data_IF_003861308925
#
_entry.id   IF_003861308925
#
_cell.length_a   1.000
_cell.length_b   1.000
_cell.length_c   1.000
_cell.angle_alpha   90.00
_cell.angle_beta   90.00
_cell.angle_gamma   90.00
#
_symmetry.space_group_name_H-M   'P 1'
#
loop_
_entity.id
_entity.type
_entity.pdbx_description
1 polymer ?
#
# COMPACT_ATOMS: atom_id res chain seq x y z
N UNK A 1 12.93 47.41 20.69
CA UNK A 1 13.41 45.97 20.56
C UNK A 1 12.80 45.21 19.35
N UNK A 2 13.30 45.11 17.95
CA UNK A 2 13.00 44.39 17.21
C UNK A 2 13.35 42.72 17.26
N UNK A 3 12.19 42.22 17.79
CA UNK A 3 12.04 40.53 17.44
C UNK A 3 12.66 40.27 16.16
N UNK A 4 13.71 40.01 15.46
CA UNK A 4 14.08 39.44 14.39
C UNK A 4 13.35 37.56 14.60
N UNK A 5 12.77 37.52 13.00
CA UNK A 5 12.30 36.61 13.15
C UNK A 5 13.75 35.02 13.26
N UNK A 6 13.35 34.39 14.29
CA UNK A 6 14.70 33.06 13.72
C UNK A 6 14.14 32.34 13.15
N UNK A 7 14.93 32.81 11.47
CA UNK A 7 15.38 31.96 10.52
C UNK A 7 15.65 30.63 10.48
N UNK A 8 14.98 29.51 10.85
CA UNK A 8 15.62 28.04 10.75
C UNK A 8 15.91 28.08 9.15
N UNK A 9 17.22 28.10 9.27
CA UNK A 9 18.40 27.77 8.12
C UNK A 9 17.82 26.12 7.68
N UNK A 10 16.73 26.46 6.21
CA UNK A 10 16.34 25.58 5.94
C UNK A 10 17.22 25.04 4.72
N UNK A 11 17.81 23.80 4.85
CA UNK A 11 18.92 23.57 4.32
C UNK A 11 18.36 22.88 3.00
N UNK A 12 19.29 23.75 2.22
CA UNK A 12 19.26 23.20 0.63
C UNK A 12 19.05 21.72 0.35
N UNK A 13 19.63 21.07 0.97
CA UNK A 13 19.15 19.77 0.86
C UNK A 13 17.98 18.99 0.97
N UNK A 14 17.45 18.14 0.24
CA UNK A 14 16.20 17.54 -0.11
C UNK A 14 16.15 16.12 0.88
N UNK A 15 17.17 15.84 1.21
CA UNK A 15 17.53 14.49 2.38
C UNK A 15 18.12 15.16 3.76
N UNK A 16 17.08 15.66 4.91
CA UNK A 16 17.17 16.04 5.87
C UNK A 16 16.50 15.35 7.13
N UNK A 17 16.91 15.23 7.88
CA UNK A 17 16.77 14.41 8.88
C UNK A 17 15.27 13.98 9.24
N UNK A 18 13.91 15.42 9.33
CA UNK A 18 12.72 15.06 9.26
C UNK A 18 11.99 14.53 8.10
N UNK A 19 13.05 14.54 7.01
CA UNK A 19 12.29 14.33 6.07
C UNK A 19 12.47 12.58 6.10
N UNK A 20 13.63 12.85 6.18
CA UNK A 20 14.11 10.97 6.31
C UNK A 20 13.41 9.79 7.10
N UNK A 21 13.14 10.59 8.42
CA UNK A 21 12.25 9.73 9.46
C UNK A 21 11.00 9.71 8.53
N UNK A 22 9.96 11.10 7.96
CA UNK A 22 8.68 10.40 7.57
C UNK A 22 8.36 9.79 6.51
N UNK A 23 9.89 9.45 5.55
CA UNK A 23 9.83 8.11 4.31
C UNK A 23 9.85 7.41 5.71
N UNK A 24 11.03 7.09 6.32
CA UNK A 24 11.28 5.54 7.19
C UNK A 24 10.13 5.35 7.94
N UNK A 25 8.89 6.68 8.62
CA UNK A 25 7.45 5.81 9.02
C UNK A 25 6.80 5.03 8.07
N UNK A 26 6.83 6.09 6.55
CA UNK A 26 6.03 5.39 5.41
C UNK A 26 6.64 3.76 5.23
N UNK A 27 7.90 3.70 5.31
CA UNK A 27 8.49 2.45 5.33
C UNK A 27 8.31 1.12 6.34
N UNK A 28 7.93 1.43 7.43
CA UNK A 28 7.58 0.81 8.71
C UNK A 28 6.35 0.61 8.49
N UNK A 29 5.18 1.63 7.87
CA UNK A 29 3.79 0.91 7.77
C UNK A 29 3.66 0.16 6.83
N UNK A 30 4.37 0.60 5.60
CA UNK A 30 4.62 -0.82 4.79
C UNK A 30 5.25 -2.22 4.81
N UNK A 31 5.99 -1.89 5.29
CA UNK A 31 6.57 -3.34 6.58
C UNK A 31 5.08 -4.55 7.36
N UNK A 32 4.93 -3.40 7.98
CA UNK A 32 3.95 -3.88 9.03
C UNK A 32 2.80 -4.63 8.46
N UNK A 33 2.25 -4.19 7.03
CA UNK A 33 1.14 -4.26 6.34
C UNK A 33 1.61 -5.51 5.39
N UNK A 34 2.68 -5.18 4.55
CA UNK A 34 2.98 -6.55 3.66
C UNK A 34 3.73 -7.55 4.20
N UNK A 35 4.30 -7.78 5.57
CA UNK A 35 5.22 -8.72 5.97
C UNK A 35 4.45 -9.95 6.32
N UNK A 36 2.91 -10.19 6.76
CA UNK A 36 2.45 -10.63 6.39
C UNK A 36 1.98 -11.83 5.08
N UNK A 37 1.85 -11.75 4.03
CA UNK A 37 2.67 -12.15 2.65
C UNK A 37 3.41 -13.02 3.21
N UNK A 38 4.99 -12.61 3.66
CA UNK A 38 6.07 -13.49 3.64
C UNK A 38 5.76 -14.05 4.42
N UNK A 39 5.41 -14.27 5.76
CA UNK A 39 5.26 -15.10 6.43
C UNK A 39 4.07 -15.66 7.00
N UNK A 40 3.16 -15.92 5.96
CA UNK A 40 1.73 -16.82 6.08
C UNK A 40 1.81 -17.84 6.19
N UNK A 41 2.88 -18.94 6.20
CA UNK A 41 3.00 -20.11 6.48
C UNK A 41 3.58 -20.22 7.64
N UNK A 42 4.32 -19.06 8.55
CA UNK A 42 4.79 -19.12 9.99
C UNK A 42 3.80 -18.77 10.81
N UNK A 43 2.83 -18.38 10.45
CA UNK A 43 1.85 -17.86 11.25
C UNK A 43 0.87 -18.80 11.23
N UNK A 44 0.36 -19.57 10.15
CA UNK A 44 -0.75 -20.86 10.26
C UNK A 44 0.24 -22.15 10.99
N UNK A 45 1.45 -22.12 10.93
CA UNK A 45 2.28 -23.72 11.54
C UNK A 45 2.45 -23.08 13.12
N UNK A 46 2.62 -21.65 13.57
CA UNK A 46 2.51 -21.47 14.92
C UNK A 46 1.91 -21.18 15.23
N UNK A 47 0.60 -20.98 14.54
CA UNK A 47 -1.37 -20.72 15.94
C UNK A 47 -1.34 -22.18 15.47
N UNK A 48 -1.87 -23.23 14.20
CA UNK A 48 -2.18 -24.38 14.09
C UNK A 48 -3.61 -23.93 13.56
N UNK A 49 -3.26 -23.05 12.44
CA UNK A 49 -4.76 -22.98 11.59
C UNK A 49 -4.46 -23.01 10.13
N UNK A 50 -5.36 -22.59 8.83
CA UNK A 50 -4.91 -22.77 8.02
C UNK A 50 -4.25 -21.46 7.48
N UNK A 51 -3.76 -22.08 6.39
CA UNK A 51 -2.81 -20.47 5.30
C UNK A 51 -4.23 -19.61 4.93
N UNK A 52 -5.31 -20.14 4.54
CA UNK A 52 -6.42 -19.13 4.14
C UNK A 52 -6.84 -18.53 5.35
N UNK A 53 -7.17 -18.80 6.60
CA UNK A 53 -7.88 -18.41 7.85
C UNK A 53 -6.36 -16.87 7.61
N UNK A 54 -5.23 -17.05 7.87
CA UNK A 54 -4.35 -16.38 7.69
C UNK A 54 -4.51 -15.00 6.46
N UNK A 55 -4.42 -15.64 5.74
CA UNK A 55 -4.76 -15.23 4.15
C UNK A 55 -6.25 -13.62 4.66
N UNK A 56 -6.94 -14.25 5.30
CA UNK A 56 -8.07 -13.28 5.69
C UNK A 56 -7.22 -11.98 6.40
N UNK A 57 -6.65 -12.16 7.24
CA UNK A 57 -5.98 -11.23 8.55
C UNK A 57 -5.39 -9.88 6.89
N UNK A 58 -5.07 -10.58 5.67
CA UNK A 58 -4.81 -9.52 4.67
C UNK A 58 -5.69 -8.86 3.98
N UNK A 59 -6.94 -9.50 3.90
CA UNK A 59 -8.11 -9.16 3.58
C UNK A 59 -9.21 -8.39 4.54
N UNK A 60 -9.12 -8.87 5.54
CA UNK A 60 -9.68 -7.58 6.82
C UNK A 60 -9.11 -6.42 7.27
N UNK A 61 -7.65 -6.65 7.13
CA UNK A 61 -6.82 -5.50 6.91
C UNK A 61 -7.10 -4.22 6.16
N UNK A 62 -7.17 -4.82 5.12
CA UNK A 62 -7.72 -4.20 3.78
C UNK A 62 -8.66 -3.41 4.33
N UNK A 63 -9.57 -4.02 4.26
CA UNK A 63 -11.27 -3.83 4.71
C UNK A 63 -11.57 -2.52 6.02
N UNK A 64 -10.75 -2.78 6.70
CA UNK A 64 -10.72 -1.69 7.86
C UNK A 64 -10.10 -0.44 7.41
N UNK A 65 -8.71 -0.77 6.50
CA UNK A 65 -7.98 0.26 6.56
C UNK A 65 -8.21 1.20 5.26
N UNK A 66 -9.16 0.94 3.87
CA UNK A 66 -10.16 1.55 3.11
C UNK A 66 -11.10 2.69 3.68
N UNK A 67 -12.14 2.43 4.69
CA UNK A 67 -13.00 3.09 4.96
C UNK A 67 -12.47 4.36 6.22
N UNK A 68 -10.93 3.60 7.13
CA UNK A 68 -10.88 4.28 8.03
C UNK A 68 -9.47 5.39 7.51
N UNK A 69 -9.13 5.80 6.63
CA UNK A 69 -8.10 6.52 5.84
C UNK A 69 -8.85 7.75 5.68
N UNK A 70 -9.97 7.54 4.54
CA UNK A 70 -10.56 8.73 4.87
C UNK A 70 -11.37 9.64 6.22
N UNK A 71 -11.68 8.70 6.95
CA UNK A 71 -12.69 9.14 7.91
C UNK A 71 -11.47 9.57 8.83
N UNK A 72 -10.30 9.23 9.04
CA UNK A 72 -9.26 9.36 10.34
C UNK A 72 -8.69 10.78 9.38
N UNK A 73 -8.51 10.76 8.21
CA UNK A 73 -7.16 11.85 7.72
C UNK A 73 -8.25 13.06 7.73
N UNK A 74 -9.41 12.82 7.73
CA UNK A 74 -10.88 14.35 7.64
C UNK A 74 -10.57 14.49 9.24
N UNK A 75 -10.82 13.85 10.36
CA UNK A 75 -11.00 14.03 11.75
C UNK A 75 -9.52 14.51 12.28
N UNK A 76 -8.10 14.22 11.69
CA UNK A 76 -7.35 14.71 12.25
C UNK A 76 -7.33 16.16 11.79
N UNK A 77 -7.61 16.53 10.72
CA UNK A 77 -7.20 17.97 10.21
C UNK A 77 -7.68 18.50 11.28
N UNK A 78 -9.12 18.27 12.68
CA UNK A 78 -9.70 18.96 13.05
C UNK A 78 -8.77 19.32 14.75
N UNK A 79 -7.29 18.43 14.88
CA UNK A 79 -6.41 18.80 15.92
C UNK A 79 -5.13 18.75 15.91
N UNK A 80 -4.29 19.18 16.45
CA UNK A 80 -2.41 19.58 16.59
C UNK A 80 -2.35 18.53 15.70
N UNK A 81 -1.41 18.84 14.60
CA UNK A 81 -1.07 17.56 14.01
C UNK A 81 -0.17 16.46 14.23
N UNK A 82 0.75 18.00 15.35
CA UNK A 82 1.97 16.97 15.89
C UNK A 82 1.53 15.79 17.28
N UNK A 83 0.38 16.04 17.93
CA UNK A 83 0.29 15.27 19.10
C UNK A 83 -0.85 14.40 18.68
N UNK A 84 -1.57 14.69 17.30
CA UNK A 84 -2.50 13.59 16.59
C UNK A 84 -1.75 12.69 15.93
N UNK A 85 0.10 13.19 15.26
CA UNK A 85 0.92 11.55 14.38
C UNK A 85 1.52 10.61 15.79
N UNK A 86 1.70 11.50 16.47
CA UNK A 86 2.30 10.80 17.48
C UNK A 86 1.38 9.65 18.01
N UNK A 87 0.44 9.78 18.44
CA UNK A 87 -1.11 9.16 19.56
C UNK A 87 -1.15 8.01 18.40
N UNK A 88 -1.33 8.30 17.18
CA UNK A 88 -1.56 7.40 15.90
C UNK A 88 -0.20 6.20 16.09
N UNK A 89 0.89 7.11 15.85
CA UNK A 89 1.70 5.89 15.66
C UNK A 89 2.11 5.08 17.18
N UNK A 90 1.69 5.81 18.44
CA UNK A 90 1.32 4.98 19.63
C UNK A 90 0.58 3.96 19.40
N UNK A 91 -0.72 4.30 18.68
CA UNK A 91 -1.56 3.07 18.37
C UNK A 91 -0.73 2.03 17.59
N UNK A 92 -0.62 2.30 16.58
CA UNK A 92 0.11 1.54 15.53
C UNK A 92 1.29 0.67 16.08
N UNK A 93 2.24 1.37 17.21
CA UNK A 93 3.22 0.51 17.95
C UNK A 93 2.88 -0.33 19.08
N UNK A 94 1.77 -0.40 19.55
CA UNK A 94 0.57 -1.09 20.14
C UNK A 94 0.06 -2.33 19.81
N UNK A 95 -0.18 -1.92 18.33
CA UNK A 95 -1.11 -2.71 16.78
C UNK A 95 0.12 -3.87 17.04
N UNK A 96 1.45 -3.46 16.88
CA UNK A 96 2.14 -4.37 16.37
C UNK A 96 2.71 -5.52 17.74
N UNK A 97 2.99 -4.60 19.06
CA UNK A 97 3.49 -5.48 19.95
C UNK A 97 2.19 -6.67 20.44
N UNK A 98 0.76 -6.01 20.36
CA UNK A 98 -0.11 -7.18 20.43
C UNK A 98 0.21 -8.61 19.25
N UNK A 99 0.56 -8.28 18.08
CA UNK A 99 0.81 -9.11 17.11
C UNK A 99 2.00 -9.95 17.53
N UNK A 100 2.99 -9.31 17.95
CA UNK A 100 4.04 -10.22 19.03
C UNK A 100 3.56 -10.95 20.06
N UNK A 101 2.72 -10.53 20.83
CA UNK A 101 2.06 -11.17 21.73
C UNK A 101 1.16 -12.00 21.95
N UNK A 102 0.75 -12.22 20.46
CA UNK A 102 -0.33 -12.68 20.35
C UNK A 102 -0.63 -14.34 20.73
N UNK A 103 -1.61 -15.11 21.51
CA UNK A 103 -1.27 -16.29 21.75
C UNK A 103 -2.27 -17.18 21.02
N UNK A 104 -3.28 -16.40 19.97
CA UNK A 104 -4.49 -17.04 18.83
C UNK A 104 -4.18 -16.29 17.96
N UNK A 105 -5.39 -16.42 16.83
CA UNK A 105 -5.87 -15.88 16.10
C UNK A 105 -6.51 -14.85 16.18
N UNK A 106 -7.68 -14.71 17.26
CA UNK A 106 -8.43 -13.80 17.47
C UNK A 106 -7.48 -12.41 18.07
N UNK A 107 -6.55 -12.97 18.75
CA UNK A 107 -6.11 -11.29 19.32
C UNK A 107 -5.19 -11.28 18.05
N UNK A 108 -4.50 -11.83 17.26
CA UNK A 108 -3.63 -11.00 16.24
C UNK A 108 -4.41 -10.23 15.29
N UNK A 109 -5.81 -11.08 14.95
CA UNK A 109 -7.17 -10.35 14.21
C UNK A 109 -7.48 -9.11 14.84
N UNK A 110 -7.84 -8.90 15.82
CA UNK A 110 -7.94 -7.71 16.39
C UNK A 110 -6.52 -6.39 16.37
N UNK A 111 -5.48 -7.31 17.05
CA UNK A 111 -4.22 -6.46 16.86
C UNK A 111 -3.55 -5.95 15.06
N UNK A 112 -4.11 -6.71 14.18
CA UNK A 112 -4.01 -6.11 12.52
C UNK A 112 -5.15 -4.87 12.09
N UNK A 113 -6.23 -5.47 13.02
CA UNK A 113 -7.39 -4.38 12.45
C UNK A 113 -7.76 -2.70 13.25
N UNK A 114 -6.58 -3.03 14.62
CA UNK A 114 -5.93 -1.47 15.20
C UNK A 114 -4.45 -1.03 14.63
N UNK A 115 -3.65 -1.57 14.30
CA UNK A 115 -2.69 -1.36 13.06
C UNK A 115 -3.69 -0.71 11.83
N UNK A 116 -4.62 -1.28 11.35
CA UNK A 116 -4.79 -1.17 10.12
C UNK A 116 -6.26 0.18 10.36
N UNK A 117 -6.68 0.92 11.48
CA UNK A 117 -7.58 1.88 11.71
C UNK A 117 -6.61 2.74 11.47
N UNK A 118 -5.51 3.35 11.57
CA UNK A 118 -4.77 4.81 11.75
C UNK A 118 -3.45 4.43 11.20
N UNK A 119 -2.74 3.25 9.61
CA UNK A 119 -1.80 3.23 9.32
C UNK A 119 -2.24 4.52 7.76
N UNK A 120 -3.41 4.82 7.27
CA UNK A 120 -4.31 5.30 6.17
C UNK A 120 -3.67 6.90 6.84
N UNK A 121 -4.41 7.01 8.22
CA UNK A 121 -4.47 8.11 8.28
C UNK A 121 -2.71 8.63 8.98
N UNK A 122 -2.03 8.23 9.27
CA UNK A 122 -0.33 8.21 9.47
C UNK A 122 -0.02 8.98 7.98
N UNK A 123 -0.25 7.66 7.22
CA UNK A 123 0.07 8.52 5.58
C UNK A 123 -0.12 9.47 4.82
N UNK A 124 -1.14 9.67 5.56
CA UNK A 124 -2.01 10.74 4.91
C UNK A 124 -1.52 12.45 5.96
N UNK A 125 -1.30 12.37 6.93
CA UNK A 125 -0.74 13.04 8.06
C UNK A 125 0.62 13.55 7.40
N UNK A 126 1.72 12.45 7.39
CA UNK A 126 3.11 12.72 7.15
C UNK A 126 3.00 13.43 5.77
N UNK A 127 2.17 13.29 5.04
CA UNK A 127 2.18 14.42 3.48
C UNK A 127 2.02 15.86 4.18
N UNK A 128 1.17 15.88 5.13
CA UNK A 128 1.00 17.35 5.55
C UNK A 128 2.21 18.32 6.10
N UNK A 129 3.21 17.43 6.67
CA UNK A 129 4.31 18.11 7.35
C UNK A 129 5.39 18.36 6.11
N UNK A 130 4.93 18.43 4.63
CA UNK A 130 6.02 19.12 3.70
C UNK A 130 6.43 20.53 3.55
N UNK A 131 5.36 21.21 3.87
CA UNK A 131 5.51 22.83 4.08
C UNK A 131 6.76 23.01 4.65
N UNK A 132 6.70 22.19 6.09
CA UNK A 132 7.69 22.49 7.34
C UNK A 132 8.82 21.77 7.15
N UNK A 133 8.96 20.66 6.37
CA UNK A 133 10.09 19.63 6.52
C UNK A 133 11.07 19.88 5.09
N UNK A 134 10.49 20.46 3.99
CA UNK A 134 11.04 20.84 3.08
C UNK A 134 10.58 22.33 2.43
N UNK A 135 11.49 22.72 0.85
CA UNK A 135 11.17 24.12 0.51
C UNK A 135 10.05 23.60 -0.33
N UNK A 136 9.38 24.45 -1.50
CA UNK A 136 8.64 24.25 -2.34
C UNK A 136 9.47 23.63 -3.14
N UNK A 137 10.05 24.10 -4.69
CA UNK A 137 11.03 22.84 -4.95
C UNK A 137 10.57 21.41 -4.78
N UNK A 138 10.95 21.42 -3.60
CA UNK A 138 10.93 19.72 -3.29
C UNK A 138 9.97 19.32 -2.51
N UNK A 139 8.30 20.01 -2.72
CA UNK A 139 7.30 19.53 -2.08
C UNK A 139 6.62 18.13 -2.63
N UNK A 140 6.64 17.97 -4.20
CA UNK A 140 6.07 16.98 -4.75
C UNK A 140 6.92 15.68 -4.52
N UNK A 141 8.30 16.11 -4.82
CA UNK A 141 9.82 14.67 -4.73
C UNK A 141 9.20 14.16 -3.17
N UNK A 142 9.06 14.99 -1.98
CA UNK A 142 8.98 14.61 -0.78
C UNK A 142 7.88 13.86 -0.91
N UNK A 143 6.14 14.32 -1.17
CA UNK A 143 4.82 13.00 -1.19
C UNK A 143 5.42 11.85 -2.00
N UNK A 144 6.51 12.04 -3.37
CA UNK A 144 6.41 10.76 -3.67
C UNK A 144 7.45 9.32 -3.27
N UNK A 145 8.74 10.15 -2.37
CA UNK A 145 9.79 9.73 -1.38
C UNK A 145 8.57 8.99 -0.44
N UNK A 146 7.59 9.78 -0.21
CA UNK A 146 6.65 8.90 1.46
C UNK A 146 6.41 7.94 0.56
N UNK A 147 5.59 8.05 -0.06
CA UNK A 147 4.80 6.55 -1.06
C UNK A 147 5.77 5.68 -1.70
N UNK A 148 7.20 6.27 -2.18
CA UNK A 148 8.19 5.01 -2.01
C UNK A 148 8.64 4.09 -0.78
N UNK A 149 7.88 4.48 0.46
CA UNK A 149 8.38 4.07 1.35
C UNK A 149 7.71 2.55 1.69
N UNK A 150 6.45 2.48 1.14
CA UNK A 150 6.08 1.52 0.51
C UNK A 150 6.04 0.06 -0.21
N UNK A 151 6.81 0.69 -1.10
CA UNK A 151 7.10 0.27 -2.02
C UNK A 151 9.11 -0.14 -1.77
N UNK A 152 9.74 0.34 -1.10
CA UNK A 152 10.98 -0.33 -0.51
C UNK A 152 10.51 -1.31 0.75
N UNK A 153 9.07 -0.82 1.63
CA UNK A 153 8.64 -2.19 2.12
C UNK A 153 9.12 -3.65 1.72
N UNK A 154 7.85 -3.02 0.96
CA UNK A 154 7.61 -4.75 0.21
C UNK A 154 9.29 -5.07 -0.75
N UNK A 155 9.93 -4.55 -1.29
CA UNK A 155 11.37 -5.30 -1.77
C UNK A 155 12.61 -5.53 -0.57
N UNK A 156 12.38 -4.70 0.22
CA UNK A 156 13.23 -4.77 1.83
C UNK A 156 12.57 -5.51 3.25
N UNK A 157 11.68 -4.81 3.26
CA UNK A 157 11.23 -4.94 4.50
C UNK A 157 10.42 -6.46 4.80
N UNK A 158 9.41 -6.54 3.55
CA UNK A 158 9.00 -8.37 3.58
C UNK A 158 9.88 -9.31 3.58
N UNK A 159 11.04 -9.45 2.90
CA UNK A 159 11.84 -10.36 2.68
C UNK A 159 12.79 -10.57 4.35
N UNK A 160 13.34 -9.19 4.48
CA UNK A 160 13.91 -9.37 6.12
C UNK A 160 13.31 -9.92 6.71
N UNK A 161 11.59 -9.60 7.19
CA UNK A 161 10.74 -9.87 7.90
C UNK A 161 10.81 -11.68 7.86
N UNK A 162 10.55 -11.94 6.07
CA UNK A 162 10.48 -13.73 6.31
C UNK A 162 12.02 -14.21 6.96
N UNK A 163 13.25 -13.44 6.17
CA UNK A 163 13.94 -14.54 6.95
C UNK A 163 13.80 -14.14 8.28
N UNK A 164 13.68 -12.88 9.37
CA UNK A 164 13.30 -13.31 10.53
C UNK A 164 12.80 -14.09 11.37
N UNK A 165 11.55 -14.52 10.47
CA UNK A 165 10.53 -15.60 10.94
C UNK A 165 10.86 -16.97 10.35
N UNK A 166 11.44 -17.24 9.31
CA UNK A 166 12.53 -18.79 9.48
C UNK A 166 13.78 -18.65 10.38
N UNK A 167 14.00 -17.94 10.68
CA UNK A 167 15.24 -18.33 11.72
C UNK A 167 14.72 -18.17 12.84
N UNK A 168 14.24 -17.09 13.78
CA UNK A 168 13.88 -16.74 14.87
C UNK A 168 12.36 -17.17 15.58
N UNK A 169 11.55 -17.07 14.47
CA UNK A 169 9.71 -17.34 14.39
C UNK A 169 8.84 -15.75 13.94
N UNK A 170 7.50 -16.02 13.93
CA UNK A 170 7.42 -15.29 12.85
C UNK A 170 6.67 -13.52 14.08
N UNK A 171 7.02 -14.38 15.20
CA UNK A 171 6.53 -13.07 16.37
C UNK A 171 7.88 -12.20 16.47
N UNK A 172 9.13 -12.66 16.18
CA UNK A 172 10.33 -11.81 16.43
C UNK A 172 10.23 -10.65 15.34
N UNK A 173 9.55 -11.13 14.12
CA UNK A 173 9.22 -9.98 13.02
C UNK A 173 8.09 -8.42 13.37
N UNK A 174 7.10 -8.84 13.96
CA UNK A 174 6.70 -7.85 14.57
C UNK A 174 7.39 -7.05 16.45
N UNK A 175 8.11 -8.02 16.63
CA UNK A 175 9.29 -7.02 17.69
C UNK A 175 10.17 -6.38 16.97
N UNK A 176 10.67 -6.80 16.22
CA UNK A 176 11.63 -5.86 15.44
C UNK A 176 10.71 -4.91 14.75
N UNK A 177 9.60 -4.94 13.89
CA UNK A 177 8.51 -3.47 14.06
C UNK A 177 8.39 -2.60 15.08
N UNK A 178 8.36 -3.22 16.45
CA UNK A 178 8.05 -2.75 17.00
C UNK A 178 9.11 -2.02 17.87
N UNK A 179 10.22 -2.57 17.91
CA UNK A 179 11.37 -1.66 18.51
C UNK A 179 11.43 -0.26 17.53
N UNK A 180 11.83 -0.51 15.94
CA UNK A 180 12.16 0.04 15.03
C UNK A 180 11.22 1.66 15.17
N UNK A 181 9.73 1.14 15.31
CA UNK A 181 8.79 1.91 15.58
C UNK A 181 9.05 3.18 16.43
N UNK A 182 9.36 2.20 18.17
CA UNK A 182 9.89 3.07 18.83
C UNK A 182 10.85 3.92 18.75
N UNK A 183 11.90 3.61 18.49
CA UNK A 183 13.27 4.37 18.10
C UNK A 183 12.54 5.56 16.50
N UNK A 184 11.97 5.35 16.11
CA UNK A 184 11.13 6.37 15.07
C UNK A 184 10.65 7.66 15.66
N UNK A 185 9.52 7.05 16.62
CA UNK A 185 8.76 8.09 17.54
C UNK A 185 9.85 8.59 18.49
N UNK A 186 10.60 8.44 19.22
CA UNK A 186 11.38 9.19 19.70
C UNK A 186 12.06 10.08 18.66
N UNK A 187 12.22 9.70 17.83
CA UNK A 187 13.03 10.81 16.76
C UNK A 187 12.19 11.45 16.54
N UNK A 188 10.84 11.29 16.31
CA UNK A 188 9.90 12.25 15.69
C UNK A 188 9.22 13.16 16.72
N UNK A 189 9.67 12.94 18.05
CA UNK A 189 8.94 13.61 19.09
C UNK A 189 10.35 14.60 19.22
N UNK A 190 11.59 14.44 18.81
CA UNK A 190 12.75 15.79 19.08
C UNK A 190 12.73 16.34 17.65
N UNK A 191 12.20 15.81 16.59
CA UNK A 191 12.53 16.79 15.58
C UNK A 191 11.33 17.04 14.94
N UNK A 192 10.19 16.57 14.68
CA UNK A 192 9.18 17.15 13.87
C UNK A 192 8.89 18.53 14.48
N UNK A 193 8.00 19.44 13.64
CA UNK A 193 7.89 20.63 14.07
C UNK A 193 6.40 20.68 14.49
N UNK A 194 6.21 21.31 16.13
CA UNK A 194 5.14 21.58 16.67
C UNK A 194 4.27 22.67 16.25
N UNK A 195 4.94 23.33 15.85
CA UNK A 195 3.38 24.74 15.33
C UNK A 195 2.87 23.83 14.05
N UNK A 196 1.64 23.66 14.57
CA UNK A 196 0.52 23.27 13.20
C UNK A 196 -1.10 24.84 13.52
N UNK A 197 -1.54 24.77 12.43
CA UNK A 197 -2.64 25.22 12.76
C UNK A 197 -3.82 24.52 11.90
N UNK A 198 -4.66 23.95 13.51
CA UNK A 198 -5.72 23.08 12.62
C UNK A 198 -6.66 23.71 11.22
N UNK A 199 -6.64 23.43 10.08
CA UNK A 199 -7.14 23.74 9.14
C UNK A 199 -8.61 23.80 9.26
N UNK A 200 -9.70 24.49 9.03
CA UNK A 200 -11.23 24.71 9.03
C UNK A 200 -11.81 24.27 8.00
N UNK A 201 -11.67 22.83 7.09
CA UNK A 201 -11.95 21.96 6.44
C UNK A 201 -13.69 21.79 6.44
N UNK A 202 -14.24 21.92 5.81
CA UNK A 202 -16.06 21.51 5.92
C UNK A 202 -15.71 20.10 5.38
N UNK A 203 -15.87 19.14 6.35
CA UNK A 203 -16.07 17.76 6.35
C UNK A 203 -16.62 17.12 4.73
N UNK A 204 -18.22 17.85 4.94
CA UNK A 204 -18.88 16.83 4.46
C UNK A 204 -19.01 17.56 2.86
N UNK A 205 -18.13 18.44 2.51
CA UNK A 205 -18.42 19.41 1.02
C UNK A 205 -17.22 18.66 0.40
N UNK A 206 -16.47 17.82 1.09
CA UNK A 206 -15.42 17.16 0.16
C UNK A 206 -15.55 15.82 -0.49
N UNK A 207 -16.92 15.27 0.34
CA UNK A 207 -17.56 13.84 -0.27
C UNK A 207 -18.38 14.21 -1.52
N UNK A 208 -18.13 15.53 -1.82
CA UNK A 208 -19.03 15.66 -3.15
C UNK A 208 -18.07 15.18 -4.34
N UNK A 209 -16.82 14.97 -4.18
CA UNK A 209 -15.93 14.44 -5.40
C UNK A 209 -16.26 12.64 -5.45
N UNK A 210 -17.13 12.09 -4.15
CA UNK A 210 -17.67 10.36 -4.96
C UNK A 210 -18.72 10.56 -5.85
N UNK A 211 -19.50 12.16 -6.07
CA UNK A 211 -20.49 11.73 -7.04
C UNK A 211 -19.99 12.02 -8.33
N UNK A 212 -18.49 12.49 -8.44
CA UNK A 212 -17.90 12.61 -10.39
C UNK A 212 -17.90 11.10 -10.74
N UNK A 213 -18.12 10.90 -12.01
CA UNK A 213 -18.46 9.84 -12.65
C UNK A 213 -17.26 9.10 -12.93
N UNK A 214 -16.22 10.31 -13.37
CA UNK A 214 -14.50 9.77 -13.54
C UNK A 214 -13.81 9.58 -12.38
N UNK A 215 -13.99 9.89 -11.14
CA UNK A 215 -13.97 9.50 -9.91
C UNK A 215 -14.42 7.65 -9.36
N UNK A 216 -15.55 7.59 -9.92
CA UNK A 216 -16.13 6.51 -9.58
C UNK A 216 -15.72 5.48 -10.43
N UNK A 217 -15.96 6.12 -12.02
CA UNK A 217 -14.89 4.50 -12.81
C UNK A 217 -13.38 4.59 -12.03
N UNK A 218 -13.05 5.59 -12.30
CA UNK A 218 -11.37 5.62 -11.33
C UNK A 218 -10.50 4.76 -10.48
N UNK A 219 -11.72 4.65 -9.02
CA UNK A 219 -11.89 4.22 -8.27
C UNK A 219 -12.36 2.26 -8.45
N UNK A 220 -13.25 2.13 -9.38
CA UNK A 220 -13.58 0.99 -9.59
C UNK A 220 -12.63 0.33 -10.41
N UNK A 221 -11.68 1.36 -11.29
CA UNK A 221 -10.67 0.21 -12.00
C UNK A 221 -9.21 0.00 -11.12
N UNK A 222 -8.95 0.88 -10.23
CA UNK A 222 -7.70 0.82 -9.38
C UNK A 222 -8.43 -0.43 -8.76
N UNK A 223 -10.10 -0.76 -8.18
CA UNK A 223 -10.56 -1.30 -7.42
C UNK A 223 -10.51 -2.81 -8.00
N UNK A 224 -10.39 -3.33 -9.27
CA UNK A 224 -10.88 -4.04 -10.25
C UNK A 224 -8.73 -4.34 -10.19
N UNK A 225 -8.21 -3.66 -10.51
CA UNK A 225 -6.89 -4.15 -11.06
C UNK A 225 -6.33 -4.33 -9.80
N UNK A 226 -6.35 -4.04 -8.70
CA UNK A 226 -5.52 -4.18 -7.15
C UNK A 226 -6.51 -5.82 -6.96
N UNK A 227 -7.50 -5.94 -7.10
CA UNK A 227 -8.12 -7.43 -6.87
C UNK A 227 -7.53 -8.15 -7.72
N UNK A 228 -7.41 -8.13 -8.93
CA UNK A 228 -6.37 -9.12 -10.02
C UNK A 228 -5.31 -9.62 -9.26
N UNK A 229 -4.34 -8.74 -9.10
CA UNK A 229 -3.11 -8.66 -8.05
C UNK A 229 -3.32 -9.53 -6.86
N UNK A 230 -4.20 -9.46 -5.97
CA UNK A 230 -3.91 -9.51 -4.35
C UNK A 230 -4.91 -10.95 -4.18
N UNK A 231 -5.39 -11.46 -5.48
CA UNK A 231 -5.73 -13.04 -5.41
C UNK A 231 -4.81 -13.93 -5.56
N UNK A 232 -3.98 -13.34 -5.77
CA UNK A 232 -2.98 -14.71 -5.81
C UNK A 232 -1.63 -13.52 -4.87
N UNK A 233 -0.98 -12.44 -4.87
CA UNK A 233 -0.04 -12.14 -4.21
C UNK A 233 -0.22 -13.01 -2.49
N UNK A 234 -1.60 -12.71 -2.17
CA UNK A 234 -1.57 -12.49 -1.02
C UNK A 234 -1.31 -14.34 -0.13
N UNK A 235 -1.27 -14.95 -1.22
CA UNK A 235 -0.58 -16.35 -1.08
C UNK A 235 0.22 -16.40 -2.07
N UNK A 236 1.42 -15.53 -2.08
CA UNK A 236 2.85 -15.75 -3.13
C UNK A 236 3.56 -16.75 -2.68
N UNK A 237 3.58 -16.65 -0.86
CA UNK A 237 5.08 -18.01 -0.84
C UNK A 237 4.07 -19.09 -0.53
N UNK A 238 3.36 -19.52 -0.56
CA UNK A 238 2.56 -21.26 -0.87
C UNK A 238 2.67 -21.17 -2.18
N UNK A 239 2.25 -20.33 -3.16
CA UNK A 239 2.50 -20.58 -4.70
C UNK A 239 3.96 -21.17 -4.68
N UNK A 240 4.61 -19.76 -4.43
CA UNK A 240 6.54 -20.61 -4.72
C UNK A 240 7.10 -21.74 -3.97
N UNK A 241 6.20 -22.15 -2.78
CA UNK A 241 6.28 -22.97 -2.32
C UNK A 241 6.03 -24.38 -2.70
N UNK A 242 4.66 -24.04 -2.85
CA UNK A 242 3.71 -25.42 -3.43
C UNK A 242 3.71 -25.82 -4.85
N UNK A 243 3.54 -24.87 -5.84
CA UNK A 243 3.22 -24.62 -6.95
C UNK A 243 4.99 -24.56 -7.67
N UNK A 244 5.52 -23.50 -7.51
CA UNK A 244 6.67 -23.35 -8.25
C UNK A 244 7.77 -24.67 -7.86
N UNK A 245 7.99 -25.47 -6.76
CA UNK A 245 8.72 -26.14 -5.75
C UNK A 245 10.19 -25.17 -5.06
N UNK A 246 10.21 -24.20 -4.84
CA UNK A 246 10.75 -23.38 -4.23
C UNK A 246 11.17 -23.52 -2.82
N UNK A 247 12.42 -24.44 -2.33
CA UNK A 247 12.45 -24.80 -1.13
C UNK A 247 12.81 -22.89 -0.02
N UNK A 248 12.26 -23.70 1.42
CA UNK A 248 12.25 -22.36 1.96
C UNK A 248 13.18 -21.53 1.76
N UNK A 249 14.26 -22.11 2.26
CA UNK A 249 15.42 -21.37 2.63
C UNK A 249 15.85 -20.30 1.31
N UNK A 250 15.14 -20.47 0.23
CA UNK A 250 15.42 -19.04 -0.94
C UNK A 250 13.91 -18.38 -0.63
N UNK A 251 12.73 -18.91 -0.09
CA UNK A 251 11.28 -17.76 -0.36
C UNK A 251 12.12 -16.14 0.02
N UNK A 252 12.91 -15.83 0.85
CA UNK A 252 13.01 -14.83 1.18
C UNK A 252 13.76 -13.80 -0.24
N UNK A 253 14.76 -15.04 -0.88
CA UNK A 253 15.34 -14.25 -2.11
C UNK A 253 14.01 -14.17 -3.22
N UNK A 254 13.08 -15.47 -3.13
CA UNK A 254 12.04 -14.99 -4.58
C UNK A 254 11.39 -13.88 -3.96
N UNK A 255 11.29 -13.52 -2.90
CA UNK A 255 10.51 -12.48 -2.56
C UNK A 255 11.32 -11.30 -2.82
N UNK A 256 12.56 -11.05 -2.41
CA UNK A 256 13.28 -10.20 -3.22
C UNK A 256 13.37 -9.83 -4.31
N UNK A 257 13.16 -11.06 -5.40
CA UNK A 257 13.49 -10.67 -6.53
C UNK A 257 11.87 -10.14 -6.88
N UNK A 258 11.08 -10.72 -6.56
CA UNK A 258 9.52 -10.06 -7.02
C UNK A 258 9.55 -8.55 -6.51
N UNK A 259 9.60 -8.61 -5.14
CA UNK A 259 9.67 -7.01 -5.00
C UNK A 259 10.66 -5.61 -5.44
N UNK A 260 11.76 -6.51 -6.17
CA UNK A 260 12.36 -5.72 -7.18
C UNK A 260 11.50 -5.59 -8.74
N UNK A 261 10.88 -6.57 -9.14
CA UNK A 261 10.09 -6.66 -9.83
C UNK A 261 8.55 -4.94 -9.60
N UNK A 262 8.12 -5.44 -8.58
CA UNK A 262 7.58 -4.20 -7.81
C UNK A 262 7.88 -2.88 -7.79
N UNK A 263 8.78 -2.69 -7.55
CA UNK A 263 9.26 -1.29 -7.46
C UNK A 263 10.19 -1.04 -8.99
N UNK A 264 10.07 -1.31 -9.45
CA UNK A 264 10.33 -1.50 -11.25
C UNK A 264 8.85 -1.05 -11.70
N UNK A 265 8.09 -1.91 -11.28
CA UNK A 265 6.48 -1.35 -11.70
C UNK A 265 6.14 0.24 -11.59
N UNK A 266 6.16 0.34 -10.17
CA UNK A 266 6.00 1.75 -9.53
C UNK A 266 7.05 2.89 -10.13
N UNK A 267 8.10 2.67 -10.28
CA UNK A 267 8.59 3.84 -11.23
C UNK A 267 8.40 3.86 -12.43
N UNK A 268 8.24 2.87 -13.25
CA UNK A 268 8.04 2.65 -14.56
C UNK A 268 6.38 3.52 -14.65
N UNK A 269 5.61 2.86 -13.85
CA UNK A 269 4.27 3.62 -13.97
C UNK A 269 4.29 5.05 -14.02
N UNK A 270 5.22 5.54 -12.92
CA UNK A 270 5.18 6.93 -12.93
C UNK A 270 5.70 7.61 -13.53
N UNK A 271 6.60 7.06 -14.32
CA UNK A 271 7.23 7.82 -16.08
C UNK A 271 6.17 7.89 -16.95
N UNK A 272 5.51 6.56 -17.31
CA UNK A 272 4.32 6.46 -17.80
C UNK A 272 3.36 7.68 -17.53
N UNK A 273 3.09 7.75 -16.15
CA UNK A 273 1.90 9.06 -16.07
C UNK A 273 2.86 10.47 -16.22
N UNK A 274 3.69 10.89 -16.20
CA UNK A 274 4.49 11.68 -16.62
C UNK A 274 4.93 12.20 -17.81
N UNK A 275 4.27 11.46 -19.00
CA UNK A 275 4.40 11.50 -20.47
C UNK A 275 2.91 12.37 -21.04
N UNK A 276 1.82 12.41 -20.21
CA UNK A 276 0.72 12.61 -20.83
C UNK A 276 -0.09 13.98 -19.59
N UNK A 277 -0.81 14.50 -20.08
CA UNK A 277 -1.85 15.11 -19.09
C UNK A 277 -2.81 14.53 -18.83
N UNK A 278 -3.82 14.80 -18.08
CA UNK A 278 -5.04 14.06 -17.95
C UNK A 278 -5.44 12.32 -18.11
N UNK A 279 -5.84 11.73 -19.28
CA UNK A 279 -6.23 10.94 -19.71
C UNK A 279 -5.06 9.93 -20.91
N UNK A 280 -4.15 10.76 -21.19
CA UNK A 280 -3.15 9.84 -21.81
C UNK A 280 -2.95 8.81 -21.26
N UNK A 281 -2.22 9.05 -19.91
CA UNK A 281 -1.37 7.74 -19.33
C UNK A 281 -2.45 6.88 -19.18
N UNK A 282 -3.97 6.87 -18.69
CA UNK A 282 -4.90 5.48 -18.49
C UNK A 282 -4.75 4.76 -20.48
N UNK A 283 -4.66 5.36 -21.18
CA UNK A 283 -4.81 4.67 -22.32
C UNK A 283 -3.94 3.61 -23.00
N UNK A 284 -2.70 3.60 -21.84
CA UNK A 284 -2.01 2.72 -22.07
C UNK A 284 -2.17 1.67 -20.90
N UNK A 285 -3.18 2.31 -19.99
CA UNK A 285 -2.97 1.04 -19.10
C UNK A 285 -3.86 -0.28 -19.12
N UNK A 286 -4.86 0.16 -20.34
CA UNK A 286 -5.53 -1.18 -20.67
C UNK A 286 -4.48 -2.48 -21.88
N UNK A 287 -3.94 -2.35 -22.25
CA UNK A 287 -2.87 -3.16 -22.77
C UNK A 287 -2.25 -4.23 -21.46
N UNK A 288 -1.84 -3.26 -20.83
CA UNK A 288 -1.29 -3.77 -19.49
C UNK A 288 -2.34 -5.18 -18.92
N UNK A 289 -3.36 -4.68 -18.89
CA UNK A 289 -4.23 -5.20 -17.98
C UNK A 289 -4.71 -6.71 -18.78
N UNK A 290 -4.56 -6.23 -20.03
CA UNK A 290 -4.72 -7.32 -20.83
C UNK A 290 -3.32 -8.62 -20.78
N UNK A 291 -2.60 -8.01 -20.86
CA UNK A 291 -1.35 -8.63 -20.46
C UNK A 291 -1.01 -9.35 -19.34
N UNK A 292 -1.98 -8.42 -18.12
CA UNK A 292 -1.83 -8.87 -16.71
C UNK A 292 -2.56 -10.38 -16.39
N UNK A 293 -3.82 -10.42 -17.38
CA UNK A 293 -4.30 -11.52 -17.33
C UNK A 293 -4.14 -12.61 -17.97
N UNK A 294 -3.36 -12.46 -19.24
CA UNK A 294 -3.39 -13.41 -19.93
C UNK A 294 -1.49 -14.27 -19.21
N UNK A 295 -0.68 -13.43 -18.36
CA UNK A 295 0.44 -13.73 -17.18
C UNK A 295 -0.81 -14.68 -16.39
N UNK A 296 -1.48 -13.85 -15.66
CA UNK A 296 -2.62 -14.44 -14.38
C UNK A 296 -3.18 -15.56 -14.62
N UNK A 297 -3.57 -15.98 -16.18
CA UNK A 297 -4.10 -17.59 -16.67
C UNK A 297 -2.90 -18.18 -16.85
N UNK A 298 -1.93 -18.29 -17.08
CA UNK A 298 -0.90 -18.89 -17.38
C UNK A 298 0.23 -19.24 -15.81
N UNK A 299 -0.07 -18.58 -14.93
CA UNK A 299 0.24 -18.98 -13.87
C UNK A 299 -0.70 -20.38 -13.10
N UNK A 300 -1.58 -20.84 -13.73
CA UNK A 300 -2.40 -22.02 -13.01
C UNK A 300 -1.03 -23.30 -13.97
N UNK A 301 -0.66 -23.10 -14.95
CA UNK A 301 0.00 -23.92 -15.54
C UNK A 301 1.78 -23.99 -14.52
N UNK A 302 1.78 -23.15 -14.00
CA UNK A 302 3.14 -23.15 -13.03
C UNK A 302 4.22 -24.23 -12.59
N UNK A 303 2.94 -25.16 -11.92
CA UNK A 303 3.51 -26.69 -11.37
C UNK A 303 4.54 -27.45 -12.46
N UNK A 304 3.79 -27.21 -13.88
CA UNK A 304 4.42 -28.33 -14.94
C UNK A 304 5.60 -27.32 -14.94
N UNK A 305 6.15 -26.58 -14.81
CA UNK A 305 7.18 -25.35 -15.80
C UNK A 305 7.60 -25.13 -14.53
N UNK A 306 8.56 -25.24 -13.44
CA UNK A 306 8.51 -23.99 -12.59
C UNK A 306 9.26 -23.10 -12.76
N UNK A 307 10.56 -23.38 -13.87
CA UNK A 307 11.01 -21.83 -13.99
C UNK A 307 10.38 -20.62 -14.94
N UNK A 308 9.00 -21.71 -15.78
CA UNK A 308 8.29 -20.18 -16.43
C UNK A 308 7.64 -19.88 -15.15
N UNK A 309 6.64 -20.97 -14.66
CA UNK A 309 6.51 -19.88 -13.21
C UNK A 309 6.63 -18.71 -12.11
N UNK A 310 8.23 -18.73 -12.03
CA UNK A 310 9.16 -18.04 -11.42
C UNK A 310 8.98 -16.59 -12.45
N UNK A 311 9.35 -17.21 -13.55
CA UNK A 311 9.29 -15.98 -14.35
C UNK A 311 8.12 -14.93 -14.74
N UNK A 312 7.00 -15.81 -14.68
CA UNK A 312 5.19 -14.86 -14.26
C UNK A 312 5.20 -14.23 -13.49
N UNK A 313 5.92 -14.60 -12.27
CA UNK A 313 5.91 -14.10 -10.97
C UNK A 313 6.50 -13.12 -11.15
N UNK A 314 7.86 -13.07 -11.61
CA UNK A 314 8.20 -11.67 -11.36
C UNK A 314 7.64 -10.93 -12.57
N UNK A 315 7.14 -11.45 -13.91
CA UNK A 315 6.30 -10.19 -15.11
C UNK A 315 4.98 -10.21 -14.26
N UNK A 316 4.53 -10.61 -13.30
CA UNK A 316 3.29 -9.96 -12.68
C UNK A 316 3.45 -9.21 -11.87
N UNK A 317 4.62 -9.07 -11.11
CA UNK A 317 5.06 -8.21 -10.03
C UNK A 317 5.64 -6.85 -10.98
N UNK A 318 5.96 -6.83 -12.20
CA UNK A 318 6.69 -5.70 -13.26
C UNK A 318 5.00 -5.03 -13.90
N UNK A 319 4.10 -5.79 -13.31
CA UNK A 319 2.63 -5.12 -14.20
C UNK A 319 1.34 -4.99 -12.97
N UNK A 320 2.11 -5.34 -11.39
CA UNK A 320 1.56 -4.77 -10.66
C UNK A 320 0.92 -3.22 -9.94
N UNK A 321 1.94 -2.42 -10.02
CA UNK A 321 1.78 -1.19 -9.69
C UNK A 321 2.25 0.11 -11.01
N UNK A 322 1.70 -0.46 -12.05
CA UNK A 322 1.75 0.19 -13.60
C UNK A 322 0.65 1.54 -13.23
N UNK A 323 -0.41 1.18 -13.01
CA UNK A 323 -1.33 1.64 -13.01
C UNK A 323 -1.68 2.72 -11.91
N UNK A 324 -1.07 2.93 -10.78
CA UNK A 324 -1.19 3.58 -9.70
C UNK A 324 -0.76 5.05 -9.92
N UNK A 325 0.13 5.19 -10.60
CA UNK A 325 0.39 6.94 -10.72
C UNK A 325 -0.44 7.45 -11.85
N UNK A 326 -0.86 6.74 -12.51
CA UNK A 326 -1.89 7.24 -13.74
C UNK A 326 -3.62 7.12 -12.85
N UNK A 327 -4.03 6.06 -12.19
CA UNK A 327 -5.10 6.92 -11.14
C UNK A 327 -5.21 8.11 -10.21
N UNK A 328 -3.72 8.28 -9.51
CA UNK A 328 -3.01 9.28 -8.71
C UNK A 328 -3.66 10.73 -9.81
N UNK A 329 -2.64 10.61 -10.77
CA UNK A 329 -2.76 11.87 -11.36
C UNK A 329 -4.41 11.99 -11.47
N UNK A 330 -5.01 11.30 -12.15
CA UNK A 330 -6.64 11.27 -12.38
C UNK A 330 -7.44 11.98 -11.54
N UNK A 331 -7.29 11.63 -9.99
CA UNK A 331 -7.87 12.02 -9.26
C UNK A 331 -7.71 13.12 -8.78
N UNK A 332 -6.44 13.79 -8.62
CA UNK A 332 -5.98 15.30 -8.47
C UNK A 332 -6.45 16.38 -9.47
N UNK A 333 -6.26 15.84 -10.47
CA UNK A 333 -6.92 16.58 -11.83
C UNK A 333 -8.52 16.57 -12.24
N UNK A 334 -9.09 15.79 -11.72
CA UNK A 334 -10.61 16.25 -11.27
C UNK A 334 -10.76 16.99 -10.24
N UNK A 335 -9.98 16.75 -8.75
CA UNK A 335 -10.25 17.56 -7.86
C UNK A 335 -10.13 18.94 -7.96
N UNK A 336 -8.62 18.97 -8.93
CA UNK A 336 -8.47 20.64 -9.17
C UNK A 336 -9.34 21.08 -10.16
N UNK A 337 -9.74 20.40 -10.81
CA UNK A 337 -10.48 21.38 -11.71
C UNK A 337 -11.85 21.56 -11.88
N UNK A 338 -12.56 20.33 -11.00
CA UNK A 338 -14.19 20.45 -10.80
C UNK A 338 -14.85 20.77 -9.15
N UNK A 339 -13.62 19.82 -7.75
CA UNK A 339 -13.85 20.07 -6.73
C UNK A 339 -12.15 20.45 -6.42
N UNK A 340 -12.27 21.94 -6.51
CA UNK A 340 -11.06 22.63 -5.50
C UNK A 340 -10.99 22.47 -3.72
N UNK A 341 -11.90 21.86 -3.57
CA UNK A 341 -11.88 22.08 -1.95
C UNK A 341 -11.41 20.51 -1.36
N UNK A 342 -11.92 19.64 -2.58
CA UNK A 342 -11.67 18.20 -1.85
C UNK A 342 -10.22 17.13 -2.76
N UNK A 343 -9.33 18.39 -3.05
CA UNK A 343 -7.96 17.60 -2.83
C UNK A 343 -6.87 17.18 -2.05
N UNK A 344 -7.46 17.57 -0.86
CA UNK A 344 -6.92 17.01 0.15
C UNK A 344 -7.58 14.72 0.14
N UNK A 345 -8.77 15.25 0.16
CA UNK A 345 -9.32 13.61 -0.11
C UNK A 345 -9.58 13.12 -1.14
N UNK A 346 -8.95 13.56 -2.60
CA UNK A 346 -8.67 12.99 -3.99
C UNK A 346 -7.07 12.43 -3.83
N UNK A 347 -5.90 13.12 -2.65
CA UNK A 347 -5.09 12.29 -2.78
C UNK A 347 -4.96 10.97 -1.91
N UNK A 348 -5.91 10.61 -0.70
CA UNK A 348 -6.17 9.65 -0.36
C UNK A 348 -7.08 8.34 -1.13
N UNK A 349 -7.81 9.08 -2.02
CA UNK A 349 -8.49 8.08 -3.31
C UNK A 349 -7.82 6.73 -3.77
N UNK A 350 -6.33 7.08 -4.09
CA UNK A 350 -5.82 5.85 -4.85
C UNK A 350 -5.33 4.98 -3.53
N UNK A 351 -5.38 5.04 -2.27
CA UNK A 351 -4.83 4.33 -1.18
C UNK A 351 -6.17 3.92 -0.67
N UNK A 352 -7.53 4.37 -0.59
CA UNK A 352 -8.16 3.85 -0.32
C UNK A 352 -8.62 2.83 -1.30
N UNK A 353 -9.54 2.89 -2.84
CA UNK A 353 -9.32 2.30 -3.97
C UNK A 353 -8.52 1.07 -3.72
N UNK A 354 -7.33 1.19 -3.77
CA UNK A 354 -6.09 -0.01 -3.50
C UNK A 354 -6.62 -0.87 -2.74
N UNK A 355 -6.85 -0.87 -1.15
CA UNK A 355 -6.75 -1.59 -0.08
C UNK A 355 -8.29 -1.86 0.17
N UNK A 356 -9.42 -1.27 -0.85
CA UNK A 356 -10.37 -1.77 -1.71
C UNK A 356 -10.42 -3.47 -1.98
N UNK A 357 -9.76 -2.98 -3.28
CA UNK A 357 -9.20 -4.00 -4.26
C UNK A 357 -8.36 -5.05 -3.44
N UNK A 358 -7.74 -4.87 -2.79
CA UNK A 358 -6.67 -5.99 -1.59
C UNK A 358 -7.71 -6.47 -0.70
N UNK A 359 -8.81 -5.84 -0.32
CA UNK A 359 -9.82 -6.56 0.39
C UNK A 359 -10.66 -7.79 -0.19
N UNK A 360 -10.85 -7.34 -1.27
CA UNK A 360 -11.99 -7.96 -2.74
C UNK A 360 -10.85 -9.02 -2.86
N UNK A 361 -9.57 -8.75 -3.35
CA UNK A 361 -8.83 -10.20 -4.19
C UNK A 361 -8.25 -11.26 -2.89
N UNK A 362 -8.08 -10.48 -1.81
CA UNK A 362 -7.29 -11.29 -0.75
C UNK A 362 -8.67 -12.25 -0.32
N UNK A 363 -9.71 -12.05 -0.03
CA UNK A 363 -11.01 -12.72 0.31
C UNK A 363 -11.43 -13.96 -0.74
N UNK A 364 -11.17 -13.14 -2.02
CA UNK A 364 -11.67 -13.90 -3.10
C UNK A 364 -10.53 -14.97 -3.10
N UNK A 365 -9.14 -14.86 -3.04
CA UNK A 365 -8.07 -15.54 -3.23
C UNK A 365 -8.43 -16.57 -2.10
N UNK A 366 -8.36 -16.21 -0.61
CA UNK A 366 -8.87 -17.36 0.28
C UNK A 366 -9.67 -18.45 -0.07
N UNK A 367 -11.30 -17.93 -0.59
CA UNK A 367 -12.31 -19.07 -1.45
C UNK A 367 -11.47 -19.75 -2.14
N UNK A 368 -10.63 -19.50 -3.02
CA UNK A 368 -10.61 -20.06 -4.81
C UNK A 368 -9.49 -20.96 -3.96
N UNK A 369 -8.82 -20.57 -2.63
CA UNK A 369 -7.80 -21.65 -2.74
C UNK A 369 -8.18 -22.55 -2.28
N UNK A 370 -8.88 -22.24 -0.78
CA UNK A 370 -10.17 -23.12 -0.06
C UNK A 370 -10.44 -24.33 -0.76
N UNK A 371 -11.73 -23.72 -2.20
CA UNK A 371 -12.14 -24.73 -3.18
C UNK A 371 -11.78 -25.25 -4.17
N UNK A 372 -10.66 -24.84 -4.74
CA UNK A 372 -10.05 -25.12 -5.97
C UNK A 372 -8.82 -24.83 -6.05
N UNK A 373 -7.92 -24.61 -4.79
CA UNK A 373 -6.24 -24.48 -4.44
C UNK A 373 -6.22 -23.51 -5.57
N UNK A 374 -4.22 -23.42 -4.92
CA UNK A 374 -3.74 -22.48 -5.26
C UNK A 374 -3.30 -22.64 -7.23
N UNK A 375 -3.01 -23.08 -7.70
CA UNK A 375 -3.31 -23.07 -9.38
C UNK A 375 -4.55 -22.26 -9.80
N UNK A 376 -5.71 -22.11 -9.30
CA UNK A 376 -6.69 -21.52 -9.52
C UNK A 376 -6.93 -19.64 -9.14
N UNK A 377 -6.07 -19.86 -8.59
CA UNK A 377 -5.79 -18.38 -8.30
C UNK A 377 -5.56 -17.61 -9.04
N UNK A 378 -4.79 -17.43 -10.42
CA UNK A 378 -3.84 -16.79 -11.31
C UNK A 378 -5.53 -16.97 -12.04
N UNK A 379 -6.31 -17.39 -13.04
CA UNK A 379 -7.30 -17.43 -13.54
C UNK A 379 -8.73 -16.40 -13.19
N UNK A 380 -8.95 -16.99 -11.67
CA UNK A 380 -9.74 -15.85 -11.16
C UNK A 380 -9.22 -14.04 -10.86
N UNK A 381 -8.36 -14.32 -10.88
CA UNK A 381 -7.24 -13.15 -11.15
C UNK A 381 -7.52 -12.47 -11.92
N UNK A 382 -7.54 -12.88 -13.34
CA UNK A 382 -7.14 -12.70 -14.41
C UNK A 382 -8.83 -12.32 -14.70
N UNK A 383 -9.78 -12.61 -14.79
CA UNK A 383 -11.05 -11.84 -14.44
C UNK A 383 -11.62 -10.72 -14.05
N UNK A 384 -10.50 -10.27 -12.43
CA UNK A 384 -10.34 -9.10 -12.29
C UNK A 384 -9.92 -7.83 -13.43
N UNK A 385 -8.47 -8.66 -14.00
CA UNK A 385 -7.58 -7.85 -14.57
C UNK A 385 -8.84 -7.56 -15.83
N UNK A 386 -9.37 -8.21 -16.83
CA UNK A 386 -10.00 -8.43 -17.57
C UNK A 386 -11.46 -7.21 -17.54
N UNK A 387 -11.97 -6.95 -16.17
CA UNK A 387 -13.18 -6.33 -16.00
C UNK A 387 -11.94 -4.75 -15.82
N UNK A 388 -11.15 -4.44 -15.56
CA UNK A 388 -10.47 -3.61 -15.14
C UNK A 388 -10.21 -2.96 -16.47
N UNK A 389 -9.72 -3.70 -17.34
CA UNK A 389 -9.19 -3.59 -18.71
C UNK A 389 -10.93 -2.70 -19.48
N UNK A 390 -11.82 -3.12 -18.96
CA UNK A 390 -13.22 -2.82 -19.62
C UNK A 390 -13.85 -1.79 -19.07
N UNK A 391 -13.61 -1.45 -17.66
CA UNK A 391 -13.69 0.14 -17.06
C UNK A 391 -12.79 0.98 -17.22
N UNK A 392 -11.19 0.87 -18.17
CA UNK A 392 -10.31 1.84 -18.92
C UNK A 392 -11.38 2.26 -19.86
N UNK A 393 -12.05 1.32 -20.63
CA UNK A 393 -12.25 1.29 -21.83
C UNK A 393 -13.62 2.82 -21.33
N UNK A 394 -14.54 2.24 -21.10
CA UNK A 394 -15.50 3.21 -20.08
C UNK A 394 -15.04 4.37 -19.94
N UNK A 395 -13.93 4.71 -19.25
CA UNK A 395 -13.24 6.35 -18.82
C UNK A 395 -13.16 6.79 -19.80
N UNK A 396 -12.40 6.24 -20.99
CA UNK A 396 -11.60 7.05 -22.28
C UNK A 396 -13.04 7.86 -22.71
N UNK A 397 -13.85 8.07 -22.67
CA UNK A 397 -15.07 9.28 -23.52
C UNK A 397 -15.46 10.19 -22.05
N UNK A 398 -14.75 9.99 -20.93
CA UNK A 398 -15.13 11.58 -20.14
C UNK A 398 -13.78 12.27 -19.53
N UNK A 399 -12.66 11.87 -20.59
CA UNK A 399 -11.66 12.85 -19.84
C UNK A 399 -10.98 13.57 -21.20
N UNK A 400 -11.37 12.57 -22.34
CA UNK A 400 -11.88 13.59 -23.40
C UNK A 400 -12.59 15.00 -23.90
N UNK A 401 -13.13 15.18 -22.66
CA UNK A 401 -14.47 16.22 -22.65
C UNK A 401 -13.86 16.96 -21.67
#
# INVERSE_FOLDING_TARGET
MTNAPVTNARTDRFFNFPVTILIFASFMLGMSEFVVVGILPDIASGLKISEVTVGNLVALFAFVYAPCTPIGSALSARFPRFATYLILMGVFLVGNVLCALAPNYPVLLIARLLIASVSGTLVAISMTFAPDVTTDKYRTKFIAWVFSGFSIASVVGVPIGTWVANTFGWRVTFYLVSVLTTVLMISMALVLPRNSHPAKIGFLRQFRLFFDRRIQLGVLDVVCGAAASYVFYTYLSPIMRDEIGVPEQYLSIGLVIYGCACLWSNLYGGKLADKGRGVEPLTHIRPIYCVQAVCLCLLAFASLVPAAGALLLVALGMLMYLQNSASQVLYMDVAYQSHPGSVNLAASLNSMSFNIGIAIGSAVGGLVNDLLGLAWLGPVGAIFALFAAGITTLLRPYIQR
#
